data_IF_170180512479
#
_entry.id   IF_170180512479
#
_cell.length_a   1.000
_cell.length_b   1.000
_cell.length_c   1.000
_cell.angle_alpha   90.00
_cell.angle_beta   90.00
_cell.angle_gamma   90.00
#
_symmetry.space_group_name_H-M   'P 1'
#
loop_
_entity.id
_entity.type
_entity.pdbx_description
1 polymer ?
#
# COMPACT_ATOMS: atom_id res chain seq x y z
N UNK A 1 -1.32 -10.06 14.51
CA UNK A 1 -0.47 -9.60 13.34
C UNK A 1 -1.47 -9.00 12.23
N UNK A 2 -0.98 -7.62 11.92
CA UNK A 2 -2.13 -6.79 11.06
C UNK A 2 -1.15 -6.50 9.94
N UNK A 3 -1.15 -7.27 9.20
CA UNK A 3 -0.63 -7.19 7.76
C UNK A 3 -1.04 -5.68 7.38
N UNK A 4 0.32 -4.93 6.77
CA UNK A 4 0.05 -3.51 5.96
C UNK A 4 1.01 -3.48 5.37
N UNK A 5 0.35 -2.70 4.04
CA UNK A 5 0.60 -2.26 2.77
C UNK A 5 1.09 -1.14 2.47
N UNK A 6 2.30 -0.55 1.96
CA UNK A 6 2.87 0.49 1.45
C UNK A 6 2.58 0.99 0.32
N UNK A 7 1.46 1.82 -0.03
CA UNK A 7 1.27 2.91 -1.56
C UNK A 7 1.90 4.05 -1.41
N UNK A 8 2.24 4.42 -2.46
CA UNK A 8 2.65 5.41 -3.06
C UNK A 8 1.99 6.01 -4.29
N UNK A 9 1.32 7.69 -4.44
CA UNK A 9 0.87 7.87 -5.30
C UNK A 9 1.57 8.81 -6.63
N UNK A 10 2.34 9.38 -5.80
CA UNK A 10 3.30 10.06 -6.43
C UNK A 10 4.76 9.66 -6.71
N UNK A 11 5.71 9.84 -7.93
CA UNK A 11 7.39 9.02 -7.86
C UNK A 11 8.12 9.68 -6.53
N UNK A 12 7.77 11.16 -6.48
CA UNK A 12 8.59 11.46 -4.78
C UNK A 12 8.09 11.85 -3.58
N UNK A 13 6.51 10.85 -3.75
CA UNK A 13 5.62 11.50 -2.60
C UNK A 13 5.62 10.54 -1.11
N UNK A 14 4.76 10.77 -0.13
CA UNK A 14 4.53 9.99 1.38
C UNK A 14 4.38 8.46 0.80
N UNK A 15 4.79 8.01 1.48
CA UNK A 15 3.95 6.22 1.25
C UNK A 15 2.94 6.56 2.76
N UNK A 16 1.89 6.08 1.97
CA UNK A 16 0.69 5.98 2.79
C UNK A 16 0.56 4.41 3.67
N UNK A 17 0.02 4.11 4.54
CA UNK A 17 -0.28 2.57 4.62
C UNK A 17 -1.67 2.04 5.20
N UNK A 18 -2.13 1.06 4.24
CA UNK A 18 -3.63 0.23 3.82
C UNK A 18 -3.31 -0.96 4.69
N UNK A 19 -4.62 -1.42 4.41
CA UNK A 19 -4.85 -2.98 5.14
C UNK A 19 -5.27 -3.44 3.44
N UNK A 20 -3.98 -4.94 3.39
CA UNK A 20 -4.23 -5.43 2.48
C UNK A 20 -5.25 -6.12 2.09
N UNK A 21 -6.38 -6.59 2.65
CA UNK A 21 -7.27 -7.32 2.60
C UNK A 21 -7.00 -8.56 2.31
N UNK A 22 -6.25 -9.17 2.69
CA UNK A 22 -5.86 -10.23 2.51
C UNK A 22 -4.90 -10.30 0.96
N UNK A 23 -5.61 -9.76 -0.16
CA UNK A 23 -4.57 -9.58 -1.28
C UNK A 23 -2.63 -9.86 -0.84
N UNK A 24 -2.63 -10.72 -1.73
CA UNK A 24 -1.12 -11.08 -1.98
C UNK A 24 -0.44 -9.88 -2.74
N UNK A 25 -0.29 -9.16 -1.98
CA UNK A 25 0.35 -7.57 -3.03
C UNK A 25 1.93 -8.00 -3.03
N UNK A 26 2.85 -7.60 -4.05
CA UNK A 26 4.26 -7.31 -4.08
C UNK A 26 4.93 -5.81 -4.55
N UNK A 27 6.06 -5.88 -4.27
CA UNK A 27 6.25 -4.69 -3.93
C UNK A 27 6.67 -4.33 -5.90
N UNK A 28 6.17 -3.65 -6.68
CA UNK A 28 6.30 -2.98 -7.51
C UNK A 28 4.51 -2.81 -8.79
N UNK A 29 3.46 -3.16 -7.56
CA UNK A 29 2.51 -3.88 -8.18
C UNK A 29 1.29 -2.17 -8.32
N UNK A 30 0.96 -2.25 -8.86
CA UNK A 30 -0.49 -1.33 -9.08
C UNK A 30 -1.34 -1.15 -8.02
N UNK A 31 -1.84 -0.80 -7.31
CA UNK A 31 -3.26 -0.68 -7.02
C UNK A 31 -4.18 0.11 -7.31
N UNK A 32 -5.39 0.45 -7.06
CA UNK A 32 -6.28 1.53 -6.76
C UNK A 32 -6.82 0.97 -5.40
N UNK A 33 -7.09 2.22 -5.01
CA UNK A 33 -7.44 2.35 -2.94
C UNK A 33 -8.74 3.34 -3.14
N UNK A 34 -9.00 3.47 -2.02
CA UNK A 34 -10.38 4.42 -1.69
C UNK A 34 -10.07 5.45 -0.93
N UNK A 35 -9.63 6.37 -1.45
CA UNK A 35 -9.43 7.86 -0.44
C UNK A 35 -10.29 8.60 0.13
N UNK A 36 -10.48 9.58 0.79
CA UNK A 36 -11.61 11.13 0.97
C UNK A 36 -11.63 11.34 0.13
N UNK A 37 -10.71 11.28 -0.95
CA UNK A 37 -11.39 12.01 -2.11
C UNK A 37 -11.27 11.35 -3.48
N UNK A 38 -12.02 10.07 -3.49
CA UNK A 38 -11.90 8.91 -4.42
C UNK A 38 -10.87 8.10 -4.40
N UNK A 39 -11.35 6.99 -5.74
CA UNK A 39 -10.20 5.90 -5.87
C UNK A 39 -9.01 7.03 -6.72
N UNK A 40 -8.22 6.58 -5.98
CA UNK A 40 -6.65 6.85 -6.20
C UNK A 40 -5.94 5.74 -7.08
N UNK A 41 -5.15 5.81 -8.00
CA UNK A 41 -4.04 4.94 -8.09
C UNK A 41 -2.30 5.16 -7.51
N UNK A 42 -2.20 3.84 -7.62
CA UNK A 42 -0.62 4.07 -6.22
C UNK A 42 -0.34 2.70 -6.70
N UNK A 43 1.06 3.11 -6.46
CA UNK A 43 1.97 1.63 -6.28
C UNK A 43 2.60 1.03 -5.23
N UNK A 44 2.80 -0.10 -5.02
CA UNK A 44 3.12 -0.95 -3.77
C UNK A 44 4.73 -0.49 -4.18
N UNK A 45 4.88 0.11 -2.69
CA UNK A 45 6.49 0.10 -2.05
C UNK A 45 6.88 -0.62 -1.12
N UNK A 46 6.24 -1.38 -0.27
CA UNK A 46 6.43 -2.07 0.90
C UNK A 46 5.42 -3.50 0.80
N UNK A 47 5.56 -4.51 0.93
CA UNK A 47 4.93 -5.65 0.79
C UNK A 47 4.53 -5.82 1.98
N UNK A 48 3.20 -6.52 2.46
CA UNK A 48 2.66 -6.63 3.90
C UNK A 48 3.13 -7.33 4.54
N UNK A 49 4.19 -8.58 4.05
CA UNK A 49 5.03 -9.41 4.95
C UNK A 49 6.07 -8.61 5.37
N UNK A 50 6.01 -7.82 4.83
CA UNK A 50 7.56 -6.87 5.28
C UNK A 50 8.06 -5.82 6.17
N UNK A 51 6.39 -5.85 7.12
CA UNK A 51 6.15 -5.01 8.02
C UNK A 51 6.42 -5.38 9.37
N UNK A 52 7.56 -6.20 10.10
CA UNK A 52 7.17 -6.15 11.60
C UNK A 52 7.44 -5.74 12.48
N UNK A 53 5.78 -5.06 12.89
CA UNK A 53 5.79 -3.79 14.05
C UNK A 53 6.39 -4.64 14.97
N UNK A 54 7.87 -3.86 15.72
CA UNK A 54 8.29 -4.84 16.88
C UNK A 54 7.42 -4.50 18.50
#
# INVERSE_FOLDING_TARGET
MTDVVGVRFKRAGKVYYFDPAGIDLTVGDYVVVETTRGQEMGRVVISPQQVLAS
#
